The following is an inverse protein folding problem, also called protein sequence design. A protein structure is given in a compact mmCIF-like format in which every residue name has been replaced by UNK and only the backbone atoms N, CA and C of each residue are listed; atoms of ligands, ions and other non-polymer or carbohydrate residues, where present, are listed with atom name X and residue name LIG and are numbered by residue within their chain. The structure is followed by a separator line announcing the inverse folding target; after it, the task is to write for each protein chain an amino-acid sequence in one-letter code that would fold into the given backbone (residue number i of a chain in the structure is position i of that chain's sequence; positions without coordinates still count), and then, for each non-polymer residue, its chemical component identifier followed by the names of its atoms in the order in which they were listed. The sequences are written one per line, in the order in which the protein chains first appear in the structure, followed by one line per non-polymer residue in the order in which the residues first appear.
data_IF_522018925167
#
_entry.id   IF_522018925167
#
_cell.length_a   1.000
_cell.length_b   1.000
_cell.length_c   1.000
_cell.angle_alpha   90.00
_cell.angle_beta   90.00
_cell.angle_gamma   90.00
#
_symmetry.space_group_name_H-M   'P 1'
#
loop_
_entity.id
_entity.type
_entity.pdbx_description
1 polymer ?
#
# COMPACT_ATOMS: atom_id res chain seq x y z
N UNK A 1 -26.12 -12.39 12.12
CA UNK A 1 -24.76 -12.33 11.71
C UNK A 1 -23.98 -11.70 12.35
N UNK A 2 -23.16 -12.01 13.35
CA UNK A 2 -22.18 -10.56 13.89
C UNK A 2 -20.96 -10.87 12.83
N UNK A 3 -21.05 -9.36 12.39
CA UNK A 3 -19.71 -8.71 11.54
C UNK A 3 -18.79 -8.49 12.51
N UNK A 4 -17.46 -9.13 12.94
CA UNK A 4 -16.25 -8.78 13.28
C UNK A 4 -16.11 -7.48 12.83
N UNK A 5 -15.40 -7.01 13.61
CA UNK A 5 -15.47 -5.31 13.54
C UNK A 5 -14.01 -5.10 12.67
N UNK A 6 -13.70 -4.56 11.77
CA UNK A 6 -12.48 -3.85 11.42
C UNK A 6 -11.10 -4.50 11.72
N UNK A 7 -11.41 -3.63 13.29
CA UNK A 7 -10.07 -3.74 14.30
C UNK A 7 -10.19 -5.17 14.51
N UNK A 8 -11.16 -6.02 14.70
CA UNK A 8 -10.97 -7.54 14.99
C UNK A 8 -10.20 -8.07 13.84
N UNK A 9 -10.24 -7.80 12.22
CA UNK A 9 -9.80 -8.36 10.91
C UNK A 9 -7.95 -7.90 11.04
N UNK A 10 -8.15 -6.97 11.67
CA UNK A 10 -6.36 -6.43 11.29
C UNK A 10 -5.79 -6.93 12.53
N UNK A 11 -6.34 -6.74 13.77
CA UNK A 11 -5.67 -7.36 14.77
C UNK A 11 -5.08 -8.83 14.80
N UNK A 12 -6.27 -9.68 14.19
CA UNK A 12 -5.30 -10.91 13.39
C UNK A 12 -4.41 -10.74 12.84
N UNK A 13 -4.06 -9.94 11.95
CA UNK A 13 -2.97 -9.58 11.03
C UNK A 13 -1.85 -9.15 12.09
N UNK A 14 -1.88 -8.22 12.87
CA UNK A 14 -0.81 -7.54 13.68
C UNK A 14 -0.30 -8.68 14.82
N UNK A 15 -1.28 -9.73 14.73
CA UNK A 15 -0.08 -10.88 16.08
C UNK A 15 0.61 -11.67 15.70
N UNK A 16 1.31 -11.57 14.08
CA UNK A 16 2.21 -12.58 13.69
C UNK A 16 3.40 -11.88 13.34
N UNK A 17 3.50 -10.28 13.30
CA UNK A 17 4.94 -9.63 13.11
C UNK A 17 5.38 -9.94 14.59
N UNK A 18 5.40 -10.40 15.92
CA UNK A 18 6.24 -9.85 16.91
C UNK A 18 6.71 -10.60 17.74
N UNK A 19 7.54 -12.04 16.93
CA UNK A 19 8.23 -12.61 17.95
C UNK A 19 9.49 -13.00 17.37
N UNK A 20 10.53 -12.13 17.51
CA UNK A 20 12.02 -12.23 17.58
C UNK A 20 12.44 -11.82 18.68
N UNK A 21 12.85 -12.57 19.67
CA UNK A 21 14.55 -12.40 20.51
C UNK A 21 14.26 -11.27 20.94
N UNK A 22 14.39 -12.15 23.00
CA UNK A 22 15.02 -11.10 23.82
C UNK A 22 15.58 -12.70 24.47
N UNK A 23 16.99 -13.51 24.01
CA UNK A 23 17.77 -14.21 25.16
C UNK A 23 18.78 -13.66 25.31
N UNK A 24 19.04 -13.43 26.97
CA UNK A 24 19.89 -13.10 27.42
C UNK A 24 20.81 -14.06 28.36
N UNK A 25 21.88 -14.25 28.39
CA UNK A 25 22.60 -14.92 29.04
C UNK A 25 22.49 -15.37 29.94
N UNK A 26 22.87 -16.88 30.31
CA UNK A 26 22.83 -17.34 31.85
C UNK A 26 23.31 -19.02 31.92
N UNK A 27 24.54 -19.43 32.43
CA UNK A 27 24.86 -20.40 32.03
C UNK A 27 24.99 -21.82 33.30
N UNK A 28 25.56 -22.45 32.61
CA UNK A 28 26.09 -23.89 33.28
C UNK A 28 25.64 -24.73 33.40
N UNK A 29 26.22 -25.99 32.77
CA UNK A 29 26.44 -27.80 32.82
C UNK A 29 25.64 -28.69 33.22
N UNK A 30 25.64 -29.90 32.12
CA UNK A 30 25.74 -30.97 32.44
C UNK A 30 25.57 -31.98 31.36
N UNK A 31 26.14 -32.86 31.46
CA UNK A 31 26.39 -34.33 30.09
C UNK A 31 25.03 -34.69 29.95
N UNK A 32 24.80 -35.44 28.97
CA UNK A 32 25.24 -36.79 28.45
C UNK A 32 24.26 -36.88 27.48
N UNK A 33 24.55 -37.59 26.07
CA UNK A 33 24.54 -38.33 24.87
C UNK A 33 22.66 -38.89 24.65
N UNK A 34 22.18 -39.10 23.99
CA UNK A 34 22.09 -39.79 22.79
C UNK A 34 21.64 -39.61 21.57
N UNK A 35 22.23 -40.20 20.35
CA UNK A 35 21.94 -39.99 19.06
C UNK A 35 20.61 -40.53 18.61
N UNK A 36 20.06 -39.48 17.73
CA UNK A 36 19.24 -40.42 16.48
C UNK A 36 18.78 -39.59 15.43
N UNK A 37 19.09 -39.82 14.07
CA UNK A 37 18.73 -39.07 12.46
C UNK A 37 17.58 -38.61 12.71
N UNK A 38 17.27 -37.53 11.66
CA UNK A 38 15.86 -37.62 11.13
C UNK A 38 16.55 -36.36 10.48
N UNK A 39 16.09 -36.77 8.67
CA UNK A 39 16.20 -35.71 7.66
C UNK A 39 15.63 -34.58 7.43
N UNK A 40 16.48 -33.68 7.72
CA UNK A 40 16.65 -32.25 6.84
C UNK A 40 15.96 -31.94 5.54
N UNK A 41 15.03 -31.96 5.33
CA UNK A 41 14.66 -31.18 3.95
C UNK A 41 15.35 -29.64 3.53
N UNK A 42 15.85 -29.10 2.54
CA UNK A 42 16.42 -27.47 2.48
C UNK A 42 15.45 -26.87 2.31
N UNK A 43 14.87 -25.64 3.59
CA UNK A 43 14.17 -24.64 3.15
C UNK A 43 15.08 -24.07 1.88
N UNK A 44 14.26 -23.76 1.14
CA UNK A 44 14.68 -22.59 0.22
C UNK A 44 14.65 -20.89 0.28
N UNK A 45 15.19 -20.43 0.78
CA UNK A 45 15.73 -19.14 1.14
C UNK A 45 15.06 -18.60 -0.71
N UNK A 46 14.47 -17.79 -0.65
CA UNK A 46 14.30 -16.99 -1.98
C UNK A 46 14.83 -15.77 -1.59
N UNK A 47 16.24 -15.54 -1.96
CA UNK A 47 16.55 -13.99 -1.79
C UNK A 47 16.44 -13.24 -2.59
N UNK A 48 15.23 -11.75 -2.84
CA UNK A 48 15.34 -11.32 -3.83
C UNK A 48 17.20 -9.99 -3.93
N UNK A 49 17.66 -10.41 -4.58
CA UNK A 49 18.77 -9.60 -4.94
C UNK A 49 18.53 -8.56 -5.61
N UNK A 50 18.38 -7.49 -4.72
CA UNK A 50 18.32 -5.60 -5.97
C UNK A 50 20.22 -5.79 -6.19
N UNK A 51 20.02 -5.63 -8.08
CA UNK A 51 21.10 -5.71 -8.71
C UNK A 51 20.68 -3.69 -8.67
N UNK A 52 21.78 -3.17 -8.47
CA UNK A 52 21.75 -1.70 -9.16
C UNK A 52 22.83 -1.81 -9.88
N UNK A 53 22.69 -1.71 -11.18
CA UNK A 53 23.19 -1.31 -12.14
C UNK A 53 23.63 0.21 -12.57
N UNK A 54 24.68 0.41 -12.05
CA UNK A 54 25.37 1.47 -12.10
C UNK A 54 26.04 1.57 -13.31
N UNK A 55 25.81 2.28 -15.01
CA UNK A 55 26.00 2.45 -15.83
C UNK A 55 26.68 4.08 -16.05
N UNK A 56 27.85 3.42 -16.16
CA UNK A 56 28.90 5.18 -16.34
C UNK A 56 28.47 5.96 -17.24
N UNK A 57 27.71 7.36 -16.90
CA UNK A 57 27.86 8.40 -18.05
C UNK A 57 28.93 8.57 -19.17
N UNK A 58 29.01 8.74 -20.26
CA UNK A 58 30.36 9.09 -21.29
C UNK A 58 30.57 10.62 -21.59
N UNK A 59 31.52 11.05 -21.12
CA UNK A 59 31.46 12.14 -21.09
C UNK A 59 32.17 12.84 -22.76
N UNK A 60 30.92 13.63 -22.78
CA UNK A 60 31.35 14.64 -23.88
C UNK A 60 31.68 16.09 -23.66
N UNK A 61 32.69 16.28 -24.63
CA UNK A 61 33.19 17.68 -25.04
C UNK A 61 32.48 18.74 -24.60
N UNK A 62 32.88 20.26 -24.38
CA UNK A 62 32.17 21.55 -24.81
C UNK A 62 31.99 21.98 -26.08
N UNK A 63 31.79 22.24 -26.53
CA UNK A 63 31.46 23.58 -27.61
C UNK A 63 30.89 24.82 -27.34
N UNK A 64 31.26 25.90 -27.11
CA UNK A 64 30.51 26.95 -27.10
C UNK A 64 29.84 27.63 -28.12
N UNK A 65 28.49 28.30 -28.63
CA UNK A 65 27.74 28.89 -29.50
C UNK A 65 26.86 29.71 -28.42
N UNK A 66 26.59 30.92 -28.48
CA UNK A 66 25.48 31.41 -28.24
C UNK A 66 24.14 31.71 -28.75
N UNK A 67 23.08 31.69 -28.29
CA UNK A 67 22.17 32.34 -28.88
C UNK A 67 20.72 32.24 -28.03
N UNK A 68 20.28 33.29 -27.28
CA UNK A 68 19.44 33.39 -27.03
C UNK A 68 17.67 33.36 -27.67
N UNK A 69 17.10 32.79 -26.88
CA UNK A 69 15.33 32.89 -26.94
C UNK A 69 14.89 31.72 -25.84
N UNK A 70 14.39 33.04 -24.80
CA UNK A 70 13.31 32.08 -24.11
C UNK A 70 12.31 31.69 -24.74
N UNK A 71 11.87 30.22 -24.57
CA UNK A 71 10.50 29.89 -25.29
C UNK A 71 10.14 29.03 -23.97
N UNK A 72 9.22 29.45 -23.00
CA UNK A 72 8.70 29.27 -22.22
C UNK A 72 7.51 27.72 -22.41
N UNK A 73 7.97 26.58 -22.25
CA UNK A 73 8.17 25.38 -22.38
C UNK A 73 7.01 25.57 -21.66
N UNK A 74 5.69 25.75 -21.96
CA UNK A 74 4.60 25.06 -21.32
C UNK A 74 4.66 23.37 -21.33
N UNK A 75 5.08 22.67 -20.31
CA UNK A 75 4.57 21.48 -20.24
C UNK A 75 3.57 21.05 -20.21
N UNK A 76 2.33 21.10 -21.42
CA UNK A 76 1.46 20.09 -21.50
C UNK A 76 1.68 18.83 -21.13
N UNK A 77 1.33 18.44 -20.21
CA UNK A 77 1.27 16.98 -19.85
C UNK A 77 0.23 16.20 -20.64
N UNK A 78 1.44 15.60 -21.56
CA UNK A 78 1.07 14.27 -22.43
C UNK A 78 -0.12 13.57 -22.07
N UNK A 79 -1.39 13.37 -22.52
CA UNK A 79 -2.76 12.85 -22.43
C UNK A 79 -1.88 11.47 -22.11
N UNK A 80 -1.70 10.83 -20.76
CA UNK A 80 -1.19 9.79 -20.26
C UNK A 80 -2.38 8.58 -21.05
N UNK A 81 -1.99 7.86 -22.03
CA UNK A 81 -2.17 6.51 -22.25
C UNK A 81 -3.10 6.18 -21.57
N UNK A 82 -4.52 5.88 -21.89
CA UNK A 82 -5.33 4.98 -21.24
C UNK A 82 -5.23 3.78 -20.49
N UNK A 83 -3.77 3.49 -20.62
CA UNK A 83 -3.65 1.57 -20.16
C UNK A 83 -2.45 1.92 -18.67
N UNK A 84 -2.60 1.07 -18.00
CA UNK A 84 -1.88 0.72 -16.84
C UNK A 84 -0.79 1.30 -17.21
N UNK A 85 0.12 2.12 -15.67
CA UNK A 85 1.34 2.50 -15.57
C UNK A 85 2.39 1.51 -15.86
N UNK A 86 3.21 1.68 -16.92
CA UNK A 86 4.26 0.50 -17.47
C UNK A 86 3.86 -0.35 -18.33
N UNK A 87 2.67 -0.41 -18.37
CA UNK A 87 2.36 -2.00 -19.18
C UNK A 87 1.40 -1.42 -21.11
N UNK A 88 1.63 -2.44 -21.83
CA UNK A 88 1.08 -2.24 -22.88
C UNK A 88 -0.42 -1.98 -23.11
N UNK A 89 -0.96 -0.36 -22.96
CA UNK A 89 -2.19 -0.09 -23.19
C UNK A 89 -3.24 -1.10 -24.13
N UNK A 90 -2.34 -1.76 -25.00
CA UNK A 90 -2.83 -2.29 -25.87
C UNK A 90 -3.42 -3.75 -25.37
N UNK A 91 -3.26 -4.42 -24.35
CA UNK A 91 -3.68 -5.17 -23.68
C UNK A 91 -4.82 -5.34 -22.70
N UNK A 92 -5.07 -4.47 -22.10
CA UNK A 92 -6.20 -3.96 -21.45
C UNK A 92 -7.64 -3.00 -22.10
N UNK A 93 -8.31 -3.38 -21.39
CA UNK A 93 -9.41 -2.48 -21.19
C UNK A 93 -10.19 -2.20 -19.73
N UNK A 94 -10.10 -0.49 -19.98
CA UNK A 94 -10.77 0.49 -18.86
C UNK A 94 -11.65 -0.37 -18.00
N UNK A 95 -12.14 -0.78 -16.92
CA UNK A 95 -13.37 -1.40 -16.69
C UNK A 95 -13.73 -0.51 -15.19
N UNK A 96 -13.24 0.09 -14.46
CA UNK A 96 -13.39 0.84 -13.51
C UNK A 96 -12.50 2.05 -13.82
N UNK A 97 -13.00 3.60 -13.55
CA UNK A 97 -12.14 4.64 -13.23
C UNK A 97 -13.07 5.58 -12.20
N UNK A 98 -12.20 5.94 -11.31
CA UNK A 98 -12.51 7.42 -10.45
C UNK A 98 -11.66 8.34 -10.50
N UNK A 99 -11.78 9.60 -10.83
CA UNK A 99 -10.79 10.42 -10.78
C UNK A 99 -10.63 11.68 -10.11
N UNK A 100 -12.30 11.47 -9.02
CA UNK A 100 -12.65 12.54 -7.86
C UNK A 100 -12.58 13.88 -8.77
N UNK A 101 -13.18 14.32 -9.99
CA UNK A 101 -13.05 15.21 -10.24
C UNK A 101 -14.67 15.93 -9.68
N UNK A 102 -15.51 15.74 -9.01
CA UNK A 102 -16.59 15.98 -8.58
C UNK A 102 -16.81 15.67 -7.22
N UNK A 103 -18.15 15.45 -6.66
CA UNK A 103 -18.67 14.78 -5.02
C UNK A 103 -18.33 13.43 -5.35
N UNK A 104 -17.98 13.12 -4.81
CA UNK A 104 -18.02 10.72 -4.32
C UNK A 104 -18.91 10.55 -4.87
N UNK A 105 -18.67 9.52 -5.94
CA UNK A 105 -19.38 9.29 -6.26
C UNK A 105 -20.20 7.75 -5.53
N UNK A 106 -21.18 8.38 -4.48
CA UNK A 106 -21.84 7.49 -3.93
C UNK A 106 -22.59 5.95 -4.50
N UNK A 107 -22.78 5.79 -5.60
CA UNK A 107 -23.22 4.79 -6.76
C UNK A 107 -21.80 3.71 -6.54
N UNK A 108 -20.95 3.86 -6.51
CA UNK A 108 -19.40 3.30 -6.32
C UNK A 108 -18.73 3.12 -5.26
N UNK A 109 -18.79 4.05 -4.07
CA UNK A 109 -18.30 3.99 -2.99
C UNK A 109 -18.94 4.23 -1.33
N UNK A 110 -19.06 3.03 -1.20
CA UNK A 110 -19.77 2.91 0.78
C UNK A 110 -18.66 3.44 1.48
N UNK A 111 -19.10 4.52 2.38
CA UNK A 111 -18.50 5.05 3.44
C UNK A 111 -18.51 4.97 4.79
N UNK A 112 -19.81 3.61 4.83
CA UNK A 112 -20.38 3.37 6.22
C UNK A 112 -19.70 2.08 6.79
N UNK A 113 -18.30 1.73 6.16
CA UNK A 113 -17.79 0.98 6.87
C UNK A 113 -16.52 1.49 8.46
N UNK A 114 -16.74 2.54 8.41
CA UNK A 114 -15.89 3.06 9.86
C UNK A 114 -16.35 2.46 10.98
N UNK A 115 -16.27 1.88 11.29
CA UNK A 115 -16.41 1.22 12.77
C UNK A 115 -16.15 1.74 14.05
N UNK A 116 -15.60 3.08 14.14
CA UNK A 116 -15.29 3.94 15.19
C UNK A 116 -16.27 4.98 14.37
N UNK A 117 -17.35 5.01 15.35
CA UNK A 117 -18.44 5.90 15.26
C UNK A 117 -18.21 6.74 14.98
N UNK A 118 -17.65 7.71 13.73
CA UNK A 118 -17.49 8.99 13.06
C UNK A 118 -18.10 9.73 13.04
N UNK A 119 -18.63 10.58 14.26
CA UNK A 119 -19.52 11.42 14.31
C UNK A 119 -18.66 12.71 12.95
N UNK A 120 -17.84 12.66 12.85
CA UNK A 120 -16.85 13.39 11.73
C UNK A 120 -17.02 12.56 10.35
N UNK A 121 -16.66 13.80 9.15
CA UNK A 121 -16.30 13.55 8.18
C UNK A 121 -15.19 13.66 7.47
N UNK A 122 -14.17 12.86 8.25
CA UNK A 122 -12.63 13.14 7.65
C UNK A 122 -12.53 12.41 6.04
N UNK A 123 -13.14 12.87 5.15
CA UNK A 123 -12.85 12.68 4.00
C UNK A 123 -13.54 13.61 3.12
N UNK A 124 -12.83 13.88 1.75
CA UNK A 124 -13.66 14.96 0.92
C UNK A 124 -12.92 14.36 -0.64
N UNK A 125 -13.71 15.23 -1.57
CA UNK A 125 -13.51 15.21 -2.62
C UNK A 125 -13.07 16.78 -2.99
N UNK A 126 -11.80 17.43 -3.57
CA UNK A 126 -11.69 18.64 -3.22
C UNK A 126 -10.79 18.78 -4.80
N UNK A 127 -10.71 19.65 -5.64
CA UNK A 127 -9.04 19.79 -6.51
C UNK A 127 -8.90 19.00 -7.48
N UNK A 128 -9.95 17.83 -7.73
CA UNK A 128 -9.28 16.77 -8.43
C UNK A 128 -8.83 15.55 -7.25
N UNK A 129 -9.20 15.29 -6.51
CA UNK A 129 -8.65 14.31 -5.48
C UNK A 129 -9.60 13.81 -4.32
N UNK A 130 -9.44 12.34 -4.19
CA UNK A 130 -9.75 12.25 -2.89
C UNK A 130 -9.34 12.23 -1.61
N UNK A 131 -9.48 13.13 -0.75
CA UNK A 131 -8.50 13.49 0.62
C UNK A 131 -9.09 12.68 1.73
N UNK A 132 -8.42 11.21 2.44
CA UNK A 132 -8.81 11.07 3.61
C UNK A 132 -7.72 11.67 4.98
N UNK A 133 -7.98 12.13 5.69
CA UNK A 133 -7.21 12.73 7.28
C UNK A 133 -7.41 12.09 8.20
N UNK A 134 -6.25 12.16 8.97
CA UNK A 134 -6.20 11.81 10.46
C UNK A 134 -6.84 13.37 11.25
N UNK A 135 -8.06 12.35 11.95
CA UNK A 135 -8.67 13.31 12.96
C UNK A 135 -8.39 12.55 14.26
N UNK A 136 -8.64 13.31 15.09
CA UNK A 136 -8.77 13.06 16.83
C UNK A 136 -9.78 14.17 16.82
N UNK A 137 -10.26 13.15 17.85
CA UNK A 137 -11.73 13.36 18.99
C UNK A 137 -11.77 14.05 19.60
N UNK A 138 -12.44 14.58 20.73
CA UNK A 138 -12.27 15.35 21.88
C UNK A 138 -11.47 14.60 22.70
N UNK A 139 -11.75 13.12 23.36
CA UNK A 139 -11.30 12.28 23.92
C UNK A 139 -9.80 11.91 23.77
N UNK A 140 -9.37 12.47 22.35
CA UNK A 140 -7.98 11.99 22.02
C UNK A 140 -8.09 10.61 21.21
N UNK A 141 -9.26 10.05 21.12
CA UNK A 141 -9.08 9.04 19.92
C UNK A 141 -9.18 9.38 18.36
N UNK A 142 -9.00 8.79 16.99
CA UNK A 142 -8.34 8.54 16.23
C UNK A 142 -9.16 8.29 14.93
N UNK A 143 -9.98 8.62 14.40
CA UNK A 143 -11.09 7.55 13.27
C UNK A 143 -10.88 7.42 12.01
N UNK A 144 -11.07 5.86 11.80
CA UNK A 144 -10.63 5.02 11.07
C UNK A 144 -11.79 6.24 10.12
N UNK A 145 -11.12 5.33 8.54
CA UNK A 145 -11.92 5.99 7.46
C UNK A 145 -11.63 4.97 6.53
N UNK A 146 -12.26 3.86 6.12
CA UNK A 146 -12.85 3.04 4.78
C UNK A 146 -13.96 3.73 3.73
N UNK A 147 -13.09 3.51 2.82
CA UNK A 147 -14.02 3.48 1.31
C UNK A 147 -13.91 2.25 0.46
N UNK A 148 -15.25 1.68 0.32
CA UNK A 148 -14.89 0.62 -0.50
C UNK A 148 -16.03 0.33 -1.48
N UNK A 149 -15.94 -0.25 -2.38
CA UNK A 149 -16.89 -0.58 -3.39
C UNK A 149 -17.49 -2.21 -3.25
N UNK A 150 -18.00 -2.70 -2.30
CA UNK A 150 -18.43 -3.85 -2.08
C UNK A 150 -19.94 -3.69 -2.41
N UNK A 151 -20.18 -4.42 -2.66
CA UNK A 151 -21.52 -4.92 -3.95
C UNK A 151 -22.10 -3.78 -5.15
N UNK A 152 -21.08 -3.24 -5.10
CA UNK A 152 -20.50 -2.02 -6.30
C UNK A 152 -19.61 -2.33 -7.38
N UNK A 153 -18.48 -2.67 -7.47
CA UNK A 153 -17.96 -3.16 -8.47
C UNK A 153 -16.95 -4.31 -7.30
N UNK A 154 -16.74 -5.63 -8.24
CA UNK A 154 -15.89 -6.18 -7.89
C UNK A 154 -15.54 -6.89 -9.08
N UNK A 155 -14.27 -7.37 -9.31
CA UNK A 155 -12.76 -7.99 -10.70
C UNK A 155 -12.33 -8.84 -10.22
N UNK A 156 -12.40 -9.99 -11.16
CA UNK A 156 -11.68 -11.13 -10.95
C UNK A 156 -10.33 -10.75 -12.01
N UNK A 157 -8.66 -11.01 -11.84
CA UNK A 157 -7.79 -10.57 -12.52
C UNK A 157 -7.95 -8.86 -13.37
N UNK A 158 -7.09 -8.97 -13.85
CA UNK A 158 -6.51 -7.65 -14.40
C UNK A 158 -5.39 -6.57 -13.86
N UNK A 159 -5.34 -5.76 -13.82
CA UNK A 159 -4.77 -4.76 -13.48
C UNK A 159 -5.63 -3.44 -12.43
N UNK A 160 -4.95 -3.18 -11.34
CA UNK A 160 -5.72 -1.87 -10.40
C UNK A 160 -4.49 -1.39 -10.15
N UNK A 161 -4.74 -0.06 -10.09
CA UNK A 161 -3.39 1.03 -9.65
C UNK A 161 -5.04 2.12 -8.96
N UNK A 162 -3.84 2.50 -7.97
CA UNK A 162 -4.09 3.99 -7.52
C UNK A 162 -2.91 4.93 -7.35
N UNK A 163 -3.29 6.33 -7.79
CA UNK A 163 -2.37 7.47 -8.28
C UNK A 163 -2.76 7.97 -6.26
N UNK A 164 -1.24 8.19 -5.57
CA UNK A 164 -1.82 8.76 -4.32
C UNK A 164 0.10 9.48 -3.19
N UNK A 165 -0.40 10.16 -3.11
CA UNK A 165 0.31 10.66 -2.00
C UNK A 165 0.29 10.41 -0.37
N UNK A 166 1.04 9.58 0.41
CA UNK A 166 0.51 9.04 1.98
C UNK A 166 0.49 10.19 2.81
N UNK A 167 -0.31 10.26 4.01
CA UNK A 167 0.03 10.79 5.29
C UNK A 167 1.23 10.41 5.90
N UNK A 168 1.70 11.13 7.02
CA UNK A 168 2.92 11.12 7.77
C UNK A 168 1.97 11.11 9.39
N UNK A 169 3.32 10.66 10.24
CA UNK A 169 3.07 10.68 11.60
C UNK A 169 2.87 8.97 12.22
N UNK A 170 3.07 9.51 13.58
CA UNK A 170 2.61 8.44 14.34
C UNK A 170 1.74 7.55 14.40
N UNK A 171 1.31 6.18 14.50
CA UNK A 171 0.06 5.66 14.04
C UNK A 171 -0.85 5.34 12.77
N UNK A 172 -0.70 6.78 11.85
CA UNK A 172 -0.99 6.07 10.44
C UNK A 172 -0.66 5.33 9.57
N UNK A 173 -1.98 4.78 9.31
CA UNK A 173 -1.98 3.51 8.40
C UNK A 173 -2.56 3.53 7.04
N UNK A 174 -1.97 4.44 6.05
CA UNK A 174 -2.88 4.41 4.75
C UNK A 174 -2.52 3.10 4.10
N UNK A 175 -4.25 2.53 3.27
CA UNK A 175 -3.96 1.46 2.84
C UNK A 175 -4.52 1.49 1.22
N UNK A 176 -4.42 0.53 0.03
CA UNK A 176 -4.97 0.65 -1.11
C UNK A 176 -5.14 -1.17 -1.47
N UNK A 177 -6.07 -1.57 -1.10
CA UNK A 177 -6.06 -3.19 -1.27
C UNK A 177 -7.50 -3.87 -2.04
N UNK A 178 -7.54 -4.80 -2.20
CA UNK A 178 -8.51 -5.83 -3.16
C UNK A 178 -9.04 -6.77 -1.68
N UNK A 179 -10.01 -6.75 -1.74
CA UNK A 179 -10.67 -7.85 -0.49
C UNK A 179 -12.22 -8.87 -0.68
N UNK A 180 -12.29 -9.79 -0.52
CA UNK A 180 -13.73 -10.28 -0.62
C UNK A 180 -14.22 -11.35 0.67
N UNK A 181 -15.02 -11.58 1.60
CA UNK A 181 -15.28 -12.40 2.24
C UNK A 181 -16.51 -13.41 1.72
N UNK A 182 -15.35 -14.65 1.46
CA UNK A 182 -16.09 -15.75 0.48
C UNK A 182 -16.56 -17.10 2.05
N UNK A 183 -17.77 -17.19 2.54
CA UNK A 183 -18.11 -17.86 3.15
C UNK A 183 -17.09 -17.66 5.11
N UNK A 184 -16.04 -18.32 5.24
CA UNK A 184 -15.01 -18.38 5.83
C UNK A 184 -13.97 -17.63 5.57
N UNK A 185 -13.39 -17.49 4.21
CA UNK A 185 -12.51 -17.60 3.50
C UNK A 185 -12.19 -16.05 3.33
N UNK A 186 -11.01 -15.10 3.15
CA UNK A 186 -10.84 -13.64 3.09
C UNK A 186 -9.47 -13.75 2.41
N UNK A 187 -9.73 -13.92 1.01
CA UNK A 187 -8.86 -13.44 0.08
C UNK A 187 -8.45 -12.24 -0.14
N UNK A 188 -7.16 -11.51 0.02
CA UNK A 188 -6.39 -10.45 -0.10
C UNK A 188 -5.83 -10.27 -0.94
N UNK A 189 -5.44 -9.10 -1.56
CA UNK A 189 -4.56 -8.40 -2.24
C UNK A 189 -3.95 -7.34 -1.45
N UNK A 190 -2.79 -6.79 -0.84
CA UNK A 190 -2.50 -5.26 -0.67
C UNK A 190 -1.73 -4.80 -1.32
N UNK A 191 -2.38 -3.64 -2.09
CA UNK A 191 -1.28 -3.14 -3.09
C UNK A 191 -0.31 -1.87 -2.96
N UNK A 192 -0.94 -1.42 -1.37
CA UNK A 192 -0.32 -0.33 -0.43
C UNK A 192 -0.92 -0.64 0.87
N UNK A 193 0.44 -0.76 1.44
CA UNK A 193 0.09 -1.09 3.12
C UNK A 193 1.77 0.06 3.56
N UNK A 194 1.16 0.98 4.06
CA UNK A 194 2.35 1.72 4.63
C UNK A 194 2.20 2.31 5.84
N UNK A 195 3.52 2.64 6.79
CA UNK A 195 3.65 2.60 8.43
C UNK A 195 4.32 3.69 8.47
N UNK A 196 3.96 4.88 8.17
CA UNK A 196 4.77 6.31 8.22
C UNK A 196 5.31 6.53 9.50
N UNK A 197 4.70 5.89 10.79
CA UNK A 197 5.00 6.06 12.62
C UNK A 197 5.55 4.76 12.86
N UNK A 198 6.11 3.93 11.93
CA UNK A 198 6.87 2.74 12.25
C UNK A 198 8.18 2.78 12.49
N UNK A 199 9.46 1.87 12.81
CA UNK A 199 10.33 2.01 12.99
C UNK A 199 11.13 1.67 11.96
N UNK A 200 12.00 1.90 11.92
CA UNK A 200 13.47 2.03 10.79
C UNK A 200 13.41 -0.10 10.49
N UNK A 201 13.10 -0.06 8.86
CA UNK A 201 13.19 0.99 7.49
C UNK A 201 12.01 1.30 7.23
N UNK A 202 10.35 0.84 7.77
CA UNK A 202 9.51 1.54 7.39
C UNK A 202 9.04 2.97 7.53
N UNK A 203 9.67 3.43 8.31
CA UNK A 203 9.85 4.98 8.21
C UNK A 203 11.13 5.92 8.82
N UNK A 204 11.48 6.65 8.18
CA UNK A 204 12.44 7.50 8.56
C UNK A 204 11.62 9.63 9.21
N UNK A 205 12.45 10.17 10.03
CA UNK A 205 12.48 10.93 10.66
C UNK A 205 12.07 12.38 9.21
N UNK A 206 11.12 12.71 9.11
CA UNK A 206 10.92 14.13 8.06
C UNK A 206 11.06 15.35 8.39
N UNK A 207 11.46 15.99 7.55
CA UNK A 207 12.54 17.48 7.76
C UNK A 207 12.29 18.45 8.77
N UNK A 208 10.83 18.50 9.41
CA UNK A 208 10.40 19.07 10.50
C UNK A 208 10.40 17.22 11.86
N UNK A 209 10.86 16.72 11.90
CA UNK A 209 10.90 15.54 12.73
C UNK A 209 9.92 14.91 12.67
N UNK A 210 8.27 14.86 11.97
CA UNK A 210 7.45 14.20 11.90
C UNK A 210 7.87 12.84 10.94
N UNK A 211 7.47 11.66 11.42
CA UNK A 211 8.05 10.56 10.69
C UNK A 211 7.15 10.32 9.09
N UNK A 212 7.61 9.98 8.64
CA UNK A 212 7.13 9.55 6.94
C UNK A 212 7.59 8.55 6.63
N UNK A 213 6.68 7.66 5.84
CA UNK A 213 6.82 6.15 4.93
C UNK A 213 8.09 6.24 3.72
N UNK A 214 8.67 5.58 4.06
CA UNK A 214 10.02 5.38 3.22
C UNK A 214 10.01 3.69 2.68
N UNK A 215 8.95 3.57 2.92
CA UNK A 215 8.75 1.97 2.67
C UNK A 215 7.04 1.74 2.43
N UNK A 216 7.08 0.41 2.15
CA UNK A 216 5.33 0.10 1.80
C UNK A 216 5.25 -1.24 1.64
N UNK A 217 4.41 -2.69 2.00
CA UNK A 217 4.45 -3.69 1.78
C UNK A 217 3.37 -3.70 0.76
N UNK A 218 3.87 -4.48 0.00
CA UNK A 218 2.90 -5.45 -1.06
C UNK A 218 2.57 -6.94 -0.51
N UNK A 219 1.15 -7.12 -0.28
CA UNK A 219 0.90 -8.29 0.85
C UNK A 219 -0.06 -9.55 -0.38
N UNK A 220 -0.22 -10.51 -0.06
CA UNK A 220 -1.02 -11.42 -0.57
C UNK A 220 -1.46 -12.86 0.57
N UNK A 221 -2.68 -12.46 0.88
CA UNK A 221 -3.39 -13.44 1.67
C UNK A 221 -4.11 -14.48 0.77
N UNK A 222 -4.07 -15.80 1.07
CA UNK A 222 -5.19 -17.04 0.56
C UNK A 222 -6.27 -16.54 1.32
N UNK A 223 -6.59 -16.61 3.10
CA UNK A 223 -7.21 -16.40 3.76
C UNK A 223 -6.59 -15.47 4.87
N UNK A 224 -7.72 -15.20 6.02
CA UNK A 224 -6.89 -14.35 6.90
C UNK A 224 -5.97 -14.77 7.94
N UNK A 225 -5.63 -15.97 7.53
CA UNK A 225 -4.70 -16.97 8.88
C UNK A 225 -3.44 -17.18 7.60
N UNK A 226 -3.66 -17.60 6.42
CA UNK A 226 -2.46 -17.74 5.21
C UNK A 226 -2.40 -16.57 4.92
N UNK A 227 -1.03 -16.19 4.92
CA UNK A 227 -0.31 -15.20 4.13
C UNK A 227 0.34 -15.85 3.02
N UNK A 228 0.32 -15.73 1.87
CA UNK A 228 0.95 -16.41 0.53
C UNK A 228 1.97 -15.60 0.51
N UNK A 229 2.81 -14.36 1.00
CA UNK A 229 3.57 -13.72 0.39
C UNK A 229 3.40 -12.63 0.78
N UNK A 230 4.69 -11.55 1.16
CA UNK A 230 4.68 -10.09 1.30
C UNK A 230 6.37 -9.84 0.49
N UNK A 231 6.81 -8.50 0.38
CA UNK A 231 7.83 -7.82 0.16
C UNK A 231 7.24 -6.95 0.96
N UNK A 232 8.46 -5.99 1.28
CA UNK A 232 8.86 -4.26 2.23
C UNK A 232 9.93 -3.83 0.65
N UNK A 233 9.23 -3.10 -0.05
CA UNK A 233 9.55 -2.28 -1.14
C UNK A 233 10.21 -0.59 -0.14
N UNK A 234 11.02 -0.64 -0.95
CA UNK A 234 12.05 0.53 -0.33
C UNK A 234 11.57 1.85 -1.72
N UNK A 235 11.59 3.08 -0.70
CA UNK A 235 10.87 3.95 -1.57
C UNK A 235 11.51 5.14 -1.33
N UNK A 236 11.43 6.80 -2.13
CA UNK A 236 11.05 8.00 -1.34
C UNK A 236 10.34 8.03 -0.50
N UNK A 237 10.63 9.31 0.29
CA UNK A 237 9.52 9.99 1.13
C UNK A 237 8.15 9.95 0.74
N UNK A 238 7.23 9.31 0.55
CA UNK A 238 5.68 8.69 0.26
C UNK A 238 4.82 10.28 0.21
N UNK A 239 5.33 11.19 1.49
CA UNK A 239 4.52 12.06 1.46
C UNK A 239 4.92 13.46 0.75
N UNK A 240 5.56 13.10 0.23
CA UNK A 240 6.46 14.43 -0.95
C UNK A 240 5.36 14.41 -2.30
N UNK A 241 4.96 13.40 -2.81
CA UNK A 241 4.99 13.43 -4.25
C UNK A 241 3.67 12.47 -4.48
N UNK A 242 2.85 12.16 -5.44
CA UNK A 242 2.10 11.42 -5.32
C UNK A 242 3.07 9.77 -6.46
N UNK A 243 2.99 8.53 -6.15
CA UNK A 243 3.06 7.55 -6.42
C UNK A 243 2.11 6.53 -6.88
N UNK A 244 2.37 5.63 -8.20
CA UNK A 244 1.35 5.18 -8.29
C UNK A 244 1.70 3.55 -8.18
N UNK A 245 1.23 2.84 -7.67
CA UNK A 245 0.78 1.31 -6.92
C UNK A 245 -0.26 0.66 -7.70
N UNK A 246 0.56 -0.14 -8.29
CA UNK A 246 -0.40 -1.02 -9.08
C UNK A 246 -0.02 -2.66 -8.83
N UNK A 247 -1.28 -3.42 -8.97
CA UNK A 247 -1.04 -5.06 -9.32
C UNK A 247 -1.35 -5.20 -10.77
N UNK A 248 -0.54 -6.73 -11.24
CA UNK A 248 -1.13 -7.48 -12.42
C UNK A 248 -1.44 -8.78 -11.66
N UNK A 249 -2.72 -8.42 -11.34
CA UNK A 249 -3.26 -10.06 -10.96
C UNK A 249 -4.07 -10.93 -12.28
N UNK A 250 -3.13 -11.98 -11.87
CA UNK A 250 -3.51 -13.17 -13.90
C UNK A 250 -4.16 -14.71 -12.77
N UNK A 251 -4.49 -15.58 -12.90
CA UNK A 251 -4.86 -16.53 -12.53
C UNK A 251 -4.06 -17.30 -11.43
N UNK A 252 -2.25 -17.54 -11.97
CA UNK A 252 -1.62 -18.40 -11.39
C UNK A 252 -0.72 -17.29 -10.77
N UNK A 253 -0.59 -15.66 -10.79
CA UNK A 253 0.44 -14.97 -10.18
C UNK A 253 0.07 -13.60 -9.83
N UNK A 254 0.42 -13.17 -9.03
CA UNK A 254 0.31 -11.39 -8.75
C UNK A 254 1.20 -11.00 -8.94
N UNK A 255 1.90 -9.84 -9.51
CA UNK A 255 3.03 -8.89 -9.54
C UNK A 255 2.60 -7.63 -9.36
N UNK A 256 3.67 -7.06 -8.51
CA UNK A 256 3.25 -5.54 -8.13
C UNK A 256 3.98 -4.90 -8.82
N UNK A 257 3.74 -3.17 -8.87
CA UNK A 257 4.25 -2.19 -9.36
C UNK A 257 4.17 -0.79 -8.84
N UNK A 258 5.46 -0.24 -8.84
CA UNK A 258 5.75 0.93 -8.02
C UNK A 258 6.41 2.00 -9.18
N UNK A 259 5.30 3.09 -9.81
CA UNK A 259 5.67 3.97 -10.61
C UNK A 259 5.70 3.20 -12.11
N UNK A 260 4.70 2.14 -11.89
CA UNK A 260 5.05 1.23 -13.26
C UNK A 260 6.33 0.37 -13.74
N UNK A 261 6.94 0.16 -12.49
CA UNK A 261 8.29 -0.88 -12.76
C UNK A 261 8.00 -2.06 -11.72
N UNK A 262 7.74 -3.36 -12.13
CA UNK A 262 7.94 -4.08 -11.18
C UNK A 262 8.75 -3.83 -10.12
N UNK A 263 8.44 -4.41 -9.00
CA UNK A 263 8.76 -4.48 -7.35
C UNK A 263 8.71 -5.81 -7.14
N UNK A 264 7.91 -6.62 -7.15
CA UNK A 264 7.26 -7.97 -6.49
C UNK A 264 6.96 -8.66 -7.19
N UNK A 265 6.98 -9.92 -7.16
CA UNK A 265 6.48 -10.99 -7.76
C UNK A 265 5.99 -12.74 -6.69
N UNK A 266 4.47 -13.07 -6.95
CA UNK A 266 4.29 -14.04 -6.33
C UNK A 266 3.51 -14.92 -7.07
N UNK A 267 3.75 -16.32 -7.52
CA UNK A 267 3.14 -17.59 -7.97
C UNK A 267 2.05 -17.98 -7.09
N UNK A 268 1.16 -17.21 -7.06
CA UNK A 268 -0.33 -17.53 -6.14
C UNK A 268 -1.87 -18.30 -7.01
N UNK A 269 -2.47 -18.35 -6.79
CA UNK A 269 -3.78 -18.54 -7.12
C UNK A 269 -4.71 -17.97 -6.12
N UNK A 270 -5.16 -16.68 -6.68
CA UNK A 270 -6.37 -15.91 -6.18
C UNK A 270 -7.22 -15.97 -7.08
N UNK A 271 -8.66 -16.71 -6.68
CA UNK A 271 -9.86 -17.00 -8.13
C UNK A 271 -11.22 -15.95 -7.76
N UNK A 272 -10.91 -15.72 -6.64
CA UNK A 272 -12.61 -14.85 -6.47
C UNK A 272 -12.78 -13.54 -6.22
N UNK A 273 -13.70 -13.06 -6.95
CA UNK A 273 -13.46 -11.91 -7.28
C UNK A 273 -13.63 -10.67 -6.25
N UNK A 274 -12.88 -9.88 -6.05
CA UNK A 274 -12.38 -8.93 -5.31
C UNK A 274 -12.96 -7.77 -5.27
N UNK A 275 -13.46 -6.87 -4.23
CA UNK A 275 -13.76 -5.27 -4.52
C UNK A 275 -12.69 -4.49 -3.60
N UNK A 276 -12.50 -3.55 -4.04
CA UNK A 276 -11.61 -2.48 -3.99
C UNK A 276 -11.48 -1.94 -2.71
N UNK A 277 -10.70 -1.68 -1.91
CA UNK A 277 -10.98 -0.98 -0.55
C UNK A 277 -10.12 0.53 -0.49
N UNK A 278 -9.93 1.44 -0.36
CA UNK A 278 -9.09 2.61 0.14
C UNK A 278 -9.18 3.27 1.57
N UNK A 279 -8.21 3.10 2.42
CA UNK A 279 -8.86 3.51 3.86
C UNK A 279 -7.81 4.55 4.44
N UNK A 280 -8.20 4.70 5.83
CA UNK A 280 -6.87 5.26 6.64
C UNK A 280 -6.97 4.88 7.63
N UNK A 281 -6.36 3.56 8.14
CA UNK A 281 -6.47 3.15 9.53
C UNK A 281 -5.25 3.41 10.73
N UNK A 282 -5.14 3.51 11.85
CA UNK A 282 -4.18 3.62 12.55
C UNK A 282 -3.70 2.52 13.17
N UNK A 283 -2.75 2.40 14.27
CA UNK A 283 -1.81 1.08 14.45
C UNK A 283 -0.82 0.30 13.91
N UNK A 284 -1.27 -1.08 14.42
CA UNK A 284 -0.24 -2.32 13.34
C UNK A 284 1.50 -1.65 13.42
N UNK A 285 2.32 -1.93 12.68
CA UNK A 285 3.72 -1.51 12.69
C UNK A 285 3.54 0.11 12.66
N UNK A 286 2.55 0.91 12.59
CA UNK A 286 3.10 2.11 12.57
C UNK A 286 3.06 2.45 14.22
N UNK A 287 2.50 2.05 14.99
CA UNK A 287 2.25 2.48 16.42
C UNK A 287 1.04 3.06 16.39
N UNK A 288 0.97 3.14 17.71
CA UNK A 288 -0.52 4.05 18.40
C UNK A 288 -0.22 5.22 17.99
N UNK A 289 -1.55 6.08 17.16
CA UNK A 289 -1.04 7.81 17.15
C UNK A 289 -1.49 8.36 18.56
N UNK A 290 -0.79 9.40 19.03
CA UNK A 290 -1.19 10.46 19.68
C UNK A 290 -0.90 11.63 19.09
N UNK A 291 -0.39 12.52 20.53
CA UNK A 291 -0.97 14.22 20.26
C UNK A 291 -0.08 14.75 19.54
N UNK A 292 1.24 13.71 18.86
CA UNK A 292 2.09 14.36 17.90
C UNK A 292 1.97 13.99 16.42
N UNK A 293 0.89 13.10 16.08
CA UNK A 293 0.55 12.79 15.12
C UNK A 293 -0.41 14.17 14.29
N UNK A 294 0.24 14.22 13.34
CA UNK A 294 -0.50 15.49 12.65
C UNK A 294 -1.76 15.37 12.15
N UNK A 295 -2.32 16.39 12.12
CA UNK A 295 -3.80 16.17 11.52
C UNK A 295 -4.93 16.86 10.58
N UNK A 296 -6.12 16.87 10.09
CA UNK A 296 -6.76 17.70 9.40
C UNK A 296 -6.07 17.41 7.73
N UNK A 297 -6.59 18.30 6.89
CA UNK A 297 -6.09 17.93 5.23
C UNK A 297 -5.03 18.35 4.89
N UNK A 298 -4.34 19.00 5.30
CA UNK A 298 -3.08 19.27 5.54
C UNK A 298 -1.77 18.13 5.38
N UNK A 299 -2.26 17.19 6.10
CA UNK A 299 -1.78 15.59 6.49
C UNK A 299 -2.52 14.39 5.75
N UNK A 300 -3.59 14.87 4.39
CA UNK A 300 -4.12 13.81 4.04
C UNK A 300 -3.78 12.63 3.60
N UNK A 301 -4.14 11.72 3.29
CA UNK A 301 -3.53 10.39 1.99
C UNK A 301 -4.83 10.80 0.73
N UNK A 302 -4.06 11.47 0.20
CA UNK A 302 -4.68 12.08 -0.89
C UNK A 302 -4.47 10.93 -2.32
N UNK A 303 -5.28 11.25 -3.10
CA UNK A 303 -5.78 10.03 -4.37
C UNK A 303 -6.08 10.37 -5.16
N UNK A 304 -5.36 10.85 -6.82
CA UNK A 304 -5.62 11.53 -7.57
C UNK A 304 -6.73 10.49 -8.46
N UNK A 305 -6.52 9.50 -8.67
CA UNK A 305 -7.24 8.16 -8.98
C UNK A 305 -7.17 7.09 -8.65
N UNK A 306 -8.29 5.93 -8.69
CA UNK A 306 -8.77 4.77 -8.99
C UNK A 306 -9.10 3.89 -10.05
N UNK A 307 -8.13 2.83 -10.67
CA UNK A 307 -8.46 2.66 -11.88
C UNK A 307 -8.45 1.17 -11.97
N UNK A 308 -9.70 0.08 -13.04
CA UNK A 308 -9.34 -1.03 -12.42
C UNK A 308 -9.59 -1.67 -14.14
N UNK A 309 -8.28 -2.02 -14.90
CA UNK A 309 -8.52 -2.94 -16.44
C UNK A 309 -8.61 -4.57 -16.56
N UNK A 310 -9.15 -4.86 -17.20
CA UNK A 310 -9.72 -6.31 -17.71
C UNK A 310 -8.51 -6.53 -18.65
N UNK A 311 -7.80 -7.58 -18.59
CA UNK A 311 -7.21 -8.02 -19.76
C UNK A 311 -8.26 -8.06 -20.94
N UNK A 312 -8.08 -7.44 -22.61
CA UNK A 312 -8.19 -8.44 -23.74
C UNK A 312 -8.45 -9.62 -24.09
#
# INVERSE_FOLDING_TARGET
MKFLSSQQIKSSLALIGVTAVLSACGGSSGSDTTTSSTSSSPIMRSHATVVTDQQAAPTQTETSGAGSSQASATSSLASTSDGPAGQDAGAYSLTFEDNFDGDLNRNVWNTNRTETAASSTNYATRDGTLKIWPERGGSGEFFDRTLDTDGRFSQRYGYFEIDAKLPRGKGVWPAFWLFNQIGERRPEIDILEAYPGGDAPWAAPGPDGVPVATMYAPVVWNDAQNRAGYAKVETPNLSEDFHRYGVKWEPNRVTFYFDGREVYALDVAVSDPLYMIVDLWYGSASGEPDGTTPTGESNAFEVNYVKAWQFK
#
